data_IF_355688340115
#
_entry.id   IF_355688340115
#
_cell.length_a   1.000
_cell.length_b   1.000
_cell.length_c   1.000
_cell.angle_alpha   90.00
_cell.angle_beta   90.00
_cell.angle_gamma   90.00
#
_symmetry.space_group_name_H-M   'P 1'
#
loop_
_entity.id
_entity.type
_entity.pdbx_description
1 polymer ?
#
# COMPACT_ATOMS: atom_id res chain seq x y z
N UNK A 1 -3.09 13.69 2.64
CA UNK A 1 -2.86 12.17 2.93
C UNK A 1 -3.55 11.75 3.88
N UNK A 2 -4.21 10.43 3.87
CA UNK A 2 -4.43 9.38 4.58
C UNK A 2 -3.46 8.85 5.03
N UNK A 3 -3.93 8.60 6.51
CA UNK A 3 -2.77 7.74 7.39
C UNK A 3 -3.97 6.09 7.35
N UNK A 4 -2.61 5.37 7.40
CA UNK A 4 -3.26 4.02 7.26
C UNK A 4 -2.42 3.41 8.99
N UNK A 5 -3.53 3.11 9.96
CA UNK A 5 -3.05 2.75 11.12
C UNK A 5 -2.85 1.12 10.85
N UNK A 6 -1.65 0.39 11.44
CA UNK A 6 -1.50 -0.88 11.70
C UNK A 6 -0.69 -1.10 13.09
N UNK A 7 -1.51 -2.52 13.78
CA UNK A 7 -1.05 -2.74 15.00
C UNK A 7 -0.28 -4.02 14.70
N UNK A 8 0.80 -4.51 13.69
CA UNK A 8 1.69 -5.09 13.20
C UNK A 8 2.54 -4.73 12.99
N UNK A 9 4.15 -5.29 12.84
CA UNK A 9 5.32 -4.81 12.37
C UNK A 9 5.17 -4.50 10.83
N UNK A 10 4.71 -4.77 9.77
CA UNK A 10 4.20 -4.05 8.34
C UNK A 10 3.31 -4.90 7.94
N UNK A 11 2.62 -4.31 6.69
CA UNK A 11 1.35 -4.45 6.19
C UNK A 11 2.17 -4.92 4.86
N UNK A 12 1.92 -6.23 4.47
CA UNK A 12 1.98 -6.28 2.55
C UNK A 12 0.87 -5.22 1.65
N UNK A 13 2.10 -4.77 0.83
CA UNK A 13 1.68 -3.83 0.08
C UNK A 13 0.24 -4.27 -0.33
N UNK A 14 -0.11 -5.61 -1.15
CA UNK A 14 -1.38 -6.00 -1.23
C UNK A 14 -2.23 -6.05 -0.25
N UNK A 15 -2.24 -6.25 0.67
CA UNK A 15 -3.31 -6.28 1.78
C UNK A 15 -3.44 -5.03 2.08
N UNK A 16 -2.47 -3.76 2.20
CA UNK A 16 -2.39 -2.40 2.39
C UNK A 16 -3.06 -1.86 1.25
N UNK A 17 -3.45 -2.18 0.27
CA UNK A 17 -4.25 -1.12 -0.95
C UNK A 17 -5.54 -1.92 -0.89
N UNK A 18 -5.59 -3.14 -0.19
CA UNK A 18 -7.35 -3.44 0.35
C UNK A 18 -7.69 -2.78 1.36
N UNK A 19 -6.74 -2.74 2.48
CA UNK A 19 -7.29 -2.21 3.88
C UNK A 19 -7.48 -0.41 3.48
N UNK A 20 -6.77 -0.10 2.80
CA UNK A 20 -6.94 1.22 2.65
C UNK A 20 -7.76 1.94 1.70
N UNK A 21 -8.81 0.64 1.04
CA UNK A 21 -9.87 1.11 0.48
C UNK A 21 -9.63 1.28 -1.64
N UNK A 22 -7.99 1.18 -1.34
CA UNK A 22 -7.98 1.39 -3.19
C UNK A 22 -7.94 0.39 -3.84
N UNK A 23 -8.29 -0.81 -3.35
CA UNK A 23 -8.87 -1.84 -4.51
C UNK A 23 -9.92 -2.77 -3.45
N UNK A 24 -10.87 -3.47 -3.97
CA UNK A 24 -11.68 -3.87 -3.54
C UNK A 24 -11.18 -5.60 -3.24
N UNK A 25 -10.22 -6.40 -4.05
CA UNK A 25 -9.97 -7.26 -4.11
C UNK A 25 -8.41 -7.53 -4.21
N UNK A 26 -7.75 -9.00 -3.64
CA UNK A 26 -6.43 -9.21 -3.33
C UNK A 26 -6.00 -9.42 -5.11
N UNK A 27 -6.98 -9.99 -6.17
CA UNK A 27 -6.53 -9.92 -7.28
C UNK A 27 -6.56 -8.66 -8.29
N UNK A 28 -7.24 -7.72 -7.59
CA UNK A 28 -7.02 -6.17 -8.58
C UNK A 28 -5.94 -5.66 -7.70
N UNK A 29 -5.60 -5.92 -6.76
CA UNK A 29 -4.36 -5.23 -6.00
C UNK A 29 -3.12 -5.67 -6.54
N UNK A 30 -2.88 -6.84 -6.86
CA UNK A 30 -1.90 -7.79 -7.60
C UNK A 30 -1.65 -7.11 -9.48
N UNK A 31 -2.97 -7.25 -9.69
CA UNK A 31 -2.80 -6.41 -11.17
C UNK A 31 -2.34 -5.13 -10.93
N UNK A 32 -2.76 -4.31 -10.52
CA UNK A 32 -1.85 -2.63 -10.00
C UNK A 32 -0.50 -2.59 -9.99
N UNK A 33 -0.40 -3.66 -8.82
CA UNK A 33 0.91 -3.87 -8.35
C UNK A 33 2.15 -3.89 -9.70
N UNK A 34 1.58 -5.52 -10.06
CA UNK A 34 2.39 -5.87 -11.24
C UNK A 34 2.70 -5.10 -12.16
N UNK A 35 1.56 -4.14 -12.65
CA UNK A 35 1.17 -3.70 -13.96
C UNK A 35 1.98 -2.52 -13.68
N UNK A 36 2.88 -1.92 -12.27
CA UNK A 36 3.27 -0.60 -12.30
C UNK A 36 2.53 0.50 -12.01
N UNK A 37 1.34 0.44 -11.47
CA UNK A 37 0.45 1.44 -11.40
C UNK A 37 0.98 2.00 -9.33
N UNK A 38 1.71 1.35 -9.01
CA UNK A 38 1.57 1.70 -7.85
C UNK A 38 2.82 2.06 -7.15
N UNK A 39 3.07 3.46 -6.47
CA UNK A 39 4.67 3.86 -6.01
C UNK A 39 4.63 3.56 -4.27
N UNK A 40 5.99 2.98 -3.74
CA UNK A 40 5.97 3.74 -2.30
C UNK A 40 7.42 4.35 -2.24
N UNK A 41 7.06 4.97 -1.26
CA UNK A 41 8.06 6.30 -1.22
C UNK A 41 8.17 6.85 -2.46
N UNK A 42 7.32 7.16 -3.46
CA UNK A 42 7.92 7.98 -4.83
C UNK A 42 8.58 7.16 -5.88
N UNK A 43 8.69 5.60 -5.66
CA UNK A 43 9.33 4.84 -6.48
C UNK A 43 8.31 3.18 -7.24
N UNK A 44 7.58 2.88 -8.37
CA UNK A 44 7.17 1.88 -8.56
C UNK A 44 8.06 0.67 -7.72
N UNK A 45 6.86 0.50 -7.43
CA UNK A 45 7.34 -1.05 -6.79
C UNK A 45 5.91 -2.05 -7.80
N UNK A 46 6.78 -3.08 -7.82
CA UNK A 46 5.68 -4.19 -8.38
C UNK A 46 5.83 -5.91 -8.30
N UNK A 47 6.36 -5.55 -6.32
CA UNK A 47 6.55 -6.57 -5.73
C UNK A 47 5.31 -6.48 -4.81
N UNK A 48 3.83 -7.58 -5.09
CA UNK A 48 2.64 -7.27 -4.17
C UNK A 48 3.23 -7.71 -2.59
N UNK A 49 4.14 -8.52 -2.21
CA UNK A 49 4.24 -9.09 -1.38
C UNK A 49 5.67 -7.87 -0.36
N UNK A 50 5.82 -7.16 -0.84
CA UNK A 50 6.69 -5.58 -0.73
C UNK A 50 5.99 -5.47 1.14
N UNK A 51 6.87 -5.45 2.60
CA UNK A 51 6.87 -5.47 3.59
C UNK A 51 6.80 -3.46 4.24
N UNK A 52 5.54 -3.35 4.08
CA UNK A 52 5.16 -1.31 3.80
C UNK A 52 4.99 -1.49 5.87
N UNK A 53 6.04 -0.70 6.24
CA UNK A 53 5.95 0.07 7.53
C UNK A 53 5.76 1.27 7.52
N UNK A 54 5.57 1.17 9.03
CA UNK A 54 5.42 3.11 9.80
C UNK A 54 6.35 4.14 9.02
N UNK A 55 5.65 5.02 8.46
CA UNK A 55 5.94 5.66 7.67
C UNK A 55 6.63 5.80 6.30
N UNK A 56 5.88 4.78 5.66
CA UNK A 56 6.13 4.33 4.45
C UNK A 56 4.97 4.95 3.66
N UNK A 57 5.40 5.49 2.19
CA UNK A 57 3.59 6.34 1.35
C UNK A 57 3.61 5.35 0.63
N UNK A 58 2.44 5.08 0.63
CA UNK A 58 2.41 4.26 -1.10
C UNK A 58 0.92 5.09 -2.13
N UNK A 59 0.96 5.49 -3.28
CA UNK A 59 0.40 6.04 -4.15
C UNK A 59 -0.52 5.43 -5.48
N UNK A 60 -1.50 5.47 -5.51
CA UNK A 60 -1.97 4.46 -6.25
C UNK A 60 -3.19 5.82 -7.12
N UNK A 61 -3.01 5.82 -8.44
CA UNK A 61 -3.67 7.01 -8.96
C UNK A 61 -4.59 8.20 -8.30
N UNK A 62 -3.39 8.75 -8.11
CA UNK A 62 -3.45 10.29 -7.44
C UNK A 62 -3.42 10.23 -6.28
N UNK A 63 -4.01 9.22 -5.29
CA UNK A 63 -3.71 8.91 -4.57
C UNK A 63 -2.94 7.95 -3.36
N UNK A 64 -2.48 8.97 -2.12
CA UNK A 64 -1.74 8.72 -1.61
C UNK A 64 -2.10 8.18 0.13
N UNK A 65 -1.62 6.92 0.62
CA UNK A 65 -1.74 6.74 2.08
C UNK A 65 -0.66 6.85 2.27
N UNK A 66 -0.39 6.94 4.09
CA UNK A 66 0.65 6.62 4.47
C UNK A 66 0.48 6.14 5.47
N UNK A 67 1.56 4.54 5.99
CA UNK A 67 1.17 3.78 6.93
C UNK A 67 1.90 4.49 8.34
N UNK A 68 1.00 4.08 8.90
CA UNK A 68 0.83 4.89 10.44
C UNK A 68 1.37 3.88 11.68
N UNK A 69 1.51 3.65 12.82
CA UNK A 69 1.54 2.86 14.50
C UNK A 69 0.14 3.16 14.68
N UNK A 70 -0.01 1.86 14.61
CA UNK A 70 -1.90 2.20 15.53
C UNK A 70 -1.64 2.38 16.80
N UNK A 71 -2.44 2.96 17.69
CA UNK A 71 -2.13 2.73 19.00
C UNK A 71 -2.14 1.84 20.05
#
# INVERSE_FOLDING_TARGET
MENIRINTEFIKLDALLKFAGLCETGGEAKELIQGGAVKVNGEVCTMRGKKCRAGDTVELEGQTVQVAEGA
#
